data_IF_432605796110
#
_entry.id   IF_432605796110
#
_cell.length_a   1.000
_cell.length_b   1.000
_cell.length_c   1.000
_cell.angle_alpha   90.00
_cell.angle_beta   90.00
_cell.angle_gamma   90.00
#
_symmetry.space_group_name_H-M   'P 1'
#
loop_
_entity.id
_entity.type
_entity.pdbx_description
1 polymer ?
#
# COMPACT_ATOMS: atom_id res chain seq x y z
N UNK A 1 -7.03 18.91 -13.77
CA UNK A 1 -6.93 18.22 -12.27
C UNK A 1 -6.04 18.05 -11.36
N UNK A 2 -6.41 18.40 -10.16
CA UNK A 2 -5.02 19.05 -8.91
C UNK A 2 -4.13 17.91 -8.61
N UNK A 3 -2.85 18.04 -9.17
CA UNK A 3 -1.71 17.22 -8.84
C UNK A 3 -1.75 16.88 -7.19
N UNK A 4 -2.75 16.74 -6.36
CA UNK A 4 -2.90 16.52 -4.64
C UNK A 4 -1.95 15.68 -4.48
N UNK A 5 -1.01 16.00 -3.91
CA UNK A 5 -0.10 14.37 -3.76
C UNK A 5 -1.24 13.53 -2.95
N UNK A 6 -0.95 11.94 -2.88
CA UNK A 6 -1.37 11.07 -2.03
C UNK A 6 -0.28 10.42 -1.11
N UNK A 7 -0.55 10.72 -0.05
CA UNK A 7 0.15 10.40 1.09
C UNK A 7 0.21 8.72 1.81
N UNK A 8 0.77 8.20 2.20
CA UNK A 8 0.44 6.96 2.89
C UNK A 8 1.29 7.67 4.47
N UNK A 9 -0.04 7.60 5.37
CA UNK A 9 0.60 7.99 6.64
C UNK A 9 0.83 7.25 7.33
N UNK A 10 0.14 6.39 7.74
CA UNK A 10 0.75 4.92 8.23
C UNK A 10 0.33 3.96 8.12
N UNK A 11 1.11 2.13 8.03
CA UNK A 11 0.89 1.13 8.12
C UNK A 11 0.41 0.45 9.33
N UNK A 12 -0.45 -0.16 9.58
CA UNK A 12 -0.75 -1.44 10.83
C UNK A 12 -0.83 -2.40 10.19
N UNK A 13 0.19 -3.51 10.57
CA UNK A 13 0.11 -4.66 10.16
C UNK A 13 0.08 -5.90 11.21
N UNK A 14 -0.29 -6.57 11.20
CA UNK A 14 -1.04 -8.12 11.97
C UNK A 14 -0.32 -9.50 11.87
N UNK A 15 0.88 -9.64 11.65
CA UNK A 15 1.68 -10.87 11.81
C UNK A 15 0.66 -12.13 11.80
N UNK A 16 -0.15 -12.08 12.89
CA UNK A 16 -0.97 -13.88 13.21
C UNK A 16 -2.03 -13.97 12.14
N UNK A 17 -2.61 -12.39 11.65
CA UNK A 17 -3.64 -12.48 10.58
C UNK A 17 -3.91 -12.41 9.48
N UNK A 18 -1.95 -11.91 9.04
CA UNK A 18 -1.48 -11.34 7.86
C UNK A 18 -2.07 -9.86 7.08
N UNK A 19 -3.04 -9.10 8.11
CA UNK A 19 -3.98 -8.37 7.92
C UNK A 19 -3.17 -6.78 7.87
N UNK A 20 -3.06 -6.11 6.90
CA UNK A 20 -2.75 -4.88 6.69
C UNK A 20 -3.29 -3.85 7.03
N UNK A 21 -3.97 -3.17 7.76
CA UNK A 21 -4.28 -1.70 7.70
C UNK A 21 -3.79 -0.53 7.14
N UNK A 22 -4.22 0.29 5.97
CA UNK A 22 -3.68 1.07 5.39
C UNK A 22 -4.25 2.71 5.68
N UNK A 23 -3.19 3.56 6.24
CA UNK A 23 -3.97 5.09 6.45
C UNK A 23 -3.77 6.25 4.93
N UNK A 24 -4.40 6.39 4.36
CA UNK A 24 -4.19 7.49 3.23
C UNK A 24 -4.20 8.59 3.51
N UNK A 25 -3.82 9.84 2.83
CA UNK A 25 -4.42 11.18 3.00
C UNK A 25 -4.01 11.44 2.11
N UNK A 26 -5.15 12.15 0.91
CA UNK A 26 -5.07 12.84 0.02
C UNK A 26 -6.38 13.98 -0.06
N UNK A 27 -5.09 15.19 0.00
CA UNK A 27 -5.94 16.46 -0.28
C UNK A 27 -6.23 16.84 1.03
N UNK A 28 -6.05 16.35 2.12
CA UNK A 28 -6.03 16.30 3.46
C UNK A 28 -7.91 15.64 3.71
N UNK A 29 -8.13 14.73 2.70
CA UNK A 29 -9.04 13.57 3.20
C UNK A 29 -8.54 12.59 3.37
N UNK A 30 -8.76 11.78 4.67
CA UNK A 30 -8.17 10.63 5.30
C UNK A 30 -8.83 9.46 4.39
N UNK A 31 -8.21 8.27 4.32
CA UNK A 31 -8.86 7.01 4.15
C UNK A 31 -8.44 5.94 4.74
N UNK A 32 -9.25 4.94 5.42
CA UNK A 32 -8.58 4.13 5.99
C UNK A 32 -9.23 2.41 5.05
N UNK A 33 -7.77 1.95 4.56
CA UNK A 33 -8.59 0.57 4.00
C UNK A 33 -7.51 -1.17 4.58
N UNK A 34 -8.44 -1.72 4.54
CA UNK A 34 -7.84 -2.71 4.92
C UNK A 34 -7.33 -3.81 3.87
N UNK A 35 -6.28 -4.65 3.98
CA UNK A 35 -6.14 -5.61 3.04
C UNK A 35 -5.07 -6.61 3.84
N UNK A 36 -5.50 -7.89 2.97
CA UNK A 36 -4.90 -8.94 3.48
C UNK A 36 -3.50 -9.50 2.74
N UNK A 37 -2.17 -9.03 3.45
CA UNK A 37 -0.72 -10.25 2.80
C UNK A 37 -1.30 -11.51 2.83
N UNK A 38 -0.74 -11.66 1.09
CA UNK A 38 -1.15 -12.97 0.85
C UNK A 38 0.05 -13.78 -0.07
N UNK A 39 0.34 -15.25 0.34
CA UNK A 39 1.78 -15.80 -0.11
C UNK A 39 1.54 -17.16 -0.59
N UNK A 40 1.89 -17.22 -1.58
CA UNK A 40 1.88 -18.59 -2.65
C UNK A 40 3.29 -18.90 -2.94
N UNK A 41 3.51 -20.33 -2.74
CA UNK A 41 5.45 -21.00 -2.51
C UNK A 41 5.91 -20.61 -1.28
N UNK A 42 7.44 -21.71 -1.66
CA UNK A 42 7.97 -21.97 -0.94
C UNK A 42 9.71 -21.51 -0.89
N UNK A 43 10.36 -21.21 -0.27
CA UNK A 43 12.08 -20.67 -0.25
C UNK A 43 12.14 -19.27 -1.42
N UNK A 44 12.53 -19.72 -2.32
CA UNK A 44 12.79 -18.52 -2.97
C UNK A 44 11.89 -18.69 -4.22
N UNK A 45 10.76 -19.31 -4.43
CA UNK A 45 9.69 -19.20 -5.32
C UNK A 45 8.67 -18.09 -4.35
N UNK A 46 8.46 -17.69 -3.44
CA UNK A 46 8.16 -17.41 -2.45
C UNK A 46 7.31 -15.88 -2.90
N UNK A 47 6.06 -16.37 -3.45
CA UNK A 47 5.31 -14.71 -4.16
C UNK A 47 4.73 -14.40 -3.32
N UNK A 48 4.77 -12.76 -3.20
CA UNK A 48 3.61 -12.25 -2.28
C UNK A 48 2.71 -11.50 -2.88
N UNK A 49 1.37 -11.61 -2.47
CA UNK A 49 0.24 -10.51 -3.14
C UNK A 49 -0.48 -9.76 -1.79
N UNK A 50 -0.97 -8.36 -2.36
CA UNK A 50 -1.75 -7.93 -1.44
C UNK A 50 -3.35 -8.08 -2.09
N UNK A 51 -4.30 -8.61 -1.22
CA UNK A 51 -5.53 -8.52 -1.54
C UNK A 51 -6.43 -7.76 -0.71
N UNK A 52 -7.27 -7.17 -1.60
CA UNK A 52 -8.24 -5.72 -1.29
C UNK A 52 -9.22 -5.43 -2.46
N UNK A 53 -10.29 -5.47 -2.35
CA UNK A 53 -11.26 -4.56 -3.26
C UNK A 53 -11.16 -3.37 -3.17
N UNK A 54 -11.22 -3.01 -1.61
CA UNK A 54 -11.05 -1.20 -1.54
C UNK A 54 -9.91 -0.60 -2.01
N UNK A 55 -8.60 -1.47 -1.39
CA UNK A 55 -7.26 -1.40 -2.37
C UNK A 55 -7.82 -1.02 -3.17
N UNK A 56 -7.97 -1.95 -4.04
CA UNK A 56 -7.96 -2.17 -5.73
C UNK A 56 -8.96 -0.79 -5.98
N UNK A 57 -9.84 -0.77 -5.82
CA UNK A 57 -10.77 0.77 -6.02
C UNK A 57 -10.10 2.11 -5.67
N UNK A 58 -9.89 1.99 -4.71
CA UNK A 58 -9.15 2.98 -4.31
C UNK A 58 -7.93 3.72 -5.26
N UNK A 59 -6.78 2.76 -5.28
CA UNK A 59 -5.82 2.97 -6.96
C UNK A 59 -6.36 3.13 -7.88
N UNK A 60 -7.66 2.62 -8.31
CA UNK A 60 -7.79 2.68 -9.66
C UNK A 60 -8.52 3.90 -10.04
N UNK A 61 -8.55 4.76 -8.66
CA UNK A 61 -9.14 6.53 -8.99
C UNK A 61 -7.88 7.34 -9.87
N UNK A 62 -6.76 6.58 -9.22
CA UNK A 62 -5.44 7.39 -9.77
C UNK A 62 -4.46 7.13 -10.83
N UNK A 63 -5.06 6.04 -11.74
CA UNK A 63 -4.87 5.22 -12.98
C UNK A 63 -4.47 6.32 -14.45
N UNK A 64 -5.06 7.77 -13.82
CA UNK A 64 -4.64 8.57 -14.95
C UNK A 64 -3.34 9.57 -14.96
N UNK A 65 -3.27 8.98 -13.63
CA UNK A 65 -1.96 9.82 -12.86
C UNK A 65 -0.38 9.47 -13.97
N UNK A 66 0.67 10.85 -14.14
CA UNK A 66 1.66 10.41 -14.42
C UNK A 66 2.83 9.42 -13.64
N UNK A 67 3.46 8.36 -14.31
CA UNK A 67 3.99 7.33 -13.44
C UNK A 67 3.22 6.47 -12.28
N UNK A 68 1.75 6.40 -12.88
CA UNK A 68 1.29 5.14 -11.92
C UNK A 68 1.54 4.12 -11.69
N UNK A 69 1.57 3.33 -12.89
CA UNK A 69 2.81 1.93 -12.77
C UNK A 69 3.78 1.83 -11.91
N UNK A 70 4.42 3.14 -11.95
CA UNK A 70 5.90 3.07 -10.84
C UNK A 70 5.45 3.18 -9.35
N UNK A 71 4.20 4.65 -8.95
CA UNK A 71 3.45 4.45 -8.09
C UNK A 71 3.01 3.54 -7.49
N UNK A 72 2.76 2.68 -8.26
CA UNK A 72 1.56 1.04 -7.87
C UNK A 72 3.02 0.48 -7.07
N UNK A 73 3.78 0.06 -8.15
CA UNK A 73 4.63 -0.58 -7.34
C UNK A 73 5.38 -0.25 -6.06
N UNK A 74 5.60 1.27 -6.15
CA UNK A 74 6.37 1.70 -4.94
C UNK A 74 5.56 1.10 -3.72
N UNK A 75 4.37 1.47 -3.86
CA UNK A 75 2.92 1.33 -2.83
C UNK A 75 3.06 0.29 -2.09
N UNK A 76 3.28 -1.29 -2.97
CA UNK A 76 3.54 -2.19 -2.74
C UNK A 76 4.79 -2.75 -1.98
N UNK A 77 5.89 -1.89 -2.92
CA UNK A 77 6.71 -2.55 -2.10
C UNK A 77 7.26 -2.19 -0.70
N UNK A 78 6.54 -0.67 -0.63
CA UNK A 78 6.30 -0.22 0.69
C UNK A 78 5.58 -1.01 1.72
N UNK A 79 4.70 -1.68 1.26
CA UNK A 79 3.61 -2.31 2.18
C UNK A 79 4.09 -3.70 2.84
N UNK A 80 4.79 -4.36 1.92
CA UNK A 80 5.21 -5.82 1.67
C UNK A 80 6.81 -5.41 2.83
N UNK A 81 7.69 -4.14 2.30
CA UNK A 81 8.34 -4.20 3.44
C UNK A 81 8.68 -3.81 4.91
N UNK A 82 7.41 -3.38 4.52
CA UNK A 82 7.05 -3.28 6.16
C UNK A 82 6.56 -4.37 6.80
N UNK A 83 5.82 -5.16 6.09
CA UNK A 83 5.38 -6.69 6.64
C UNK A 83 6.50 -7.68 6.57
N UNK A 84 7.82 -7.52 6.12
CA UNK A 84 8.09 -8.71 6.14
C UNK A 84 9.39 -8.09 7.34
N UNK A 85 9.83 -6.93 7.06
CA UNK A 85 11.08 -6.65 7.82
C UNK A 85 10.92 -5.55 8.83
N UNK A 86 9.57 -5.18 9.08
CA UNK A 86 9.48 -4.44 10.39
C UNK A 86 10.18 -3.02 10.05
N UNK A 87 10.13 -2.65 8.76
CA UNK A 87 10.78 -1.35 8.24
C UNK A 87 10.31 -0.53 8.56
N UNK A 88 10.75 0.41 10.06
CA UNK A 88 10.84 1.63 10.22
C UNK A 88 10.62 2.77 9.23
N UNK A 89 9.91 3.08 7.94
CA UNK A 89 10.12 4.29 7.37
C UNK A 89 8.99 5.01 7.94
N UNK A 90 10.06 6.47 7.85
CA UNK A 90 9.73 7.69 8.69
C UNK A 90 8.22 8.30 7.77
N UNK A 91 7.10 7.79 8.45
CA UNK A 91 6.03 8.24 7.56
C UNK A 91 5.66 10.14 8.26
N UNK A 92 4.94 10.41 6.67
CA UNK A 92 3.86 10.02 6.13
C UNK A 92 5.02 9.90 5.01
N UNK A 93 4.88 8.95 3.87
CA UNK A 93 5.62 8.80 2.59
C UNK A 93 4.45 9.50 1.55
N UNK A 94 4.64 10.48 0.38
CA UNK A 94 4.39 10.24 -0.92
C UNK A 94 4.22 9.00 -1.60
N UNK A 95 3.30 8.87 -2.58
CA UNK A 95 3.10 7.45 -3.08
C UNK A 95 2.81 8.18 -4.46
N UNK A 96 2.07 9.12 -4.44
CA UNK A 96 1.83 9.88 -6.19
C UNK A 96 1.87 11.72 -5.74
#
# INVERSE_FOLDING_TARGET
MSNSPLYLDKIIYHPTSHKVTLFFNWNGEKTILSAQITSSGTGDDLIRGIASEELSNFIMKFIHTEGFVSNLNKLFNIILNYADKNLFEDFPIQIM
#
